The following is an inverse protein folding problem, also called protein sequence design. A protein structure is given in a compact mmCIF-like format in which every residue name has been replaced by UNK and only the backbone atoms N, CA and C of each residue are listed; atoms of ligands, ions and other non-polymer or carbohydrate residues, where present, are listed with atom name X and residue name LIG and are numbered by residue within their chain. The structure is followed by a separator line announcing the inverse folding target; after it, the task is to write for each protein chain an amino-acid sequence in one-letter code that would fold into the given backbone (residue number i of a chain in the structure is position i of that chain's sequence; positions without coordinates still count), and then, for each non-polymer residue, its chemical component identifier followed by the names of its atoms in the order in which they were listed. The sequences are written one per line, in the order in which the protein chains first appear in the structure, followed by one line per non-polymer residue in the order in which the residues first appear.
data_IF_403031682268
#
_entry.id   IF_403031682268
#
_cell.length_a   1.000
_cell.length_b   1.000
_cell.length_c   1.000
_cell.angle_alpha   90.00
_cell.angle_beta   90.00
_cell.angle_gamma   90.00
#
_symmetry.space_group_name_H-M   'P 1'
#
loop_
_entity.id
_entity.type
_entity.pdbx_description
1 polymer ?
#
# COMPACT_ATOMS: atom_id res chain seq x y z
N UNK A 1 -16.09 -6.51 33.56
CA UNK A 1 -16.50 -6.46 31.88
C UNK A 1 -17.75 -7.26 31.29
N UNK A 2 -18.51 -6.62 30.92
CA UNK A 2 -18.92 -7.24 29.62
C UNK A 2 -18.99 -7.57 28.23
N UNK A 3 -18.39 -8.39 27.82
CA UNK A 3 -18.03 -9.07 26.14
C UNK A 3 -18.64 -8.05 25.23
N UNK A 4 -17.71 -7.25 24.55
CA UNK A 4 -18.88 -6.50 23.37
C UNK A 4 -19.41 -7.70 22.66
N UNK A 5 -20.55 -7.19 22.16
CA UNK A 5 -21.06 -8.35 20.92
C UNK A 5 -20.32 -8.58 19.84
N UNK A 6 -19.99 -9.21 19.34
CA UNK A 6 -19.28 -9.32 17.89
C UNK A 6 -19.63 -8.41 16.54
N UNK A 7 -18.73 -7.87 15.96
CA UNK A 7 -19.13 -6.79 15.06
C UNK A 7 -20.06 -7.68 13.78
N UNK A 8 -21.19 -7.34 13.18
CA UNK A 8 -21.69 -7.77 12.19
C UNK A 8 -21.20 -8.00 10.93
N UNK A 9 -20.00 -7.04 10.46
CA UNK A 9 -18.68 -7.08 9.03
C UNK A 9 -17.80 -6.30 10.15
N UNK A 10 -16.49 -6.56 8.98
CA UNK A 10 -14.60 -6.49 9.25
C UNK A 10 -14.66 -5.83 8.02
N UNK A 11 -13.89 -4.52 7.75
CA UNK A 11 -13.47 -3.91 6.02
C UNK A 11 -11.82 -3.98 6.70
N UNK A 12 -10.69 -4.53 5.97
CA UNK A 12 -9.90 -4.34 5.99
C UNK A 12 -9.24 -4.02 5.15
N UNK A 13 -7.84 -3.39 5.43
CA UNK A 13 -6.78 -2.88 4.33
C UNK A 13 -5.98 -4.07 4.43
N UNK A 14 -5.42 -3.64 3.02
CA UNK A 14 -4.25 -4.58 2.69
C UNK A 14 -2.76 -4.07 3.01
N UNK A 15 -2.51 -2.83 2.56
CA UNK A 15 -0.75 -1.99 2.18
C UNK A 15 -0.71 -2.10 4.18
N UNK A 16 -0.08 -2.09 4.54
CA UNK A 16 0.40 -1.53 6.22
C UNK A 16 -0.69 -2.39 6.99
N UNK A 17 -1.56 -3.30 6.88
CA UNK A 17 -2.79 -3.59 7.51
C UNK A 17 -2.90 -5.80 7.73
N UNK A 18 -2.71 -6.04 6.47
CA UNK A 18 -2.53 -7.36 6.26
C UNK A 18 -1.25 -7.97 5.45
N UNK A 19 -0.38 -7.26 4.75
CA UNK A 19 0.44 -7.09 4.23
C UNK A 19 1.64 -6.24 4.48
N UNK A 20 3.20 -6.39 5.20
CA UNK A 20 4.18 -5.38 5.42
C UNK A 20 4.81 -5.15 4.41
N UNK A 21 3.92 -3.93 3.37
CA UNK A 21 4.58 -3.78 1.95
C UNK A 21 5.27 -2.37 2.24
N UNK A 22 5.65 -2.00 3.21
CA UNK A 22 5.90 -0.43 3.62
C UNK A 22 7.53 -0.35 2.78
N UNK A 23 8.30 -1.12 3.03
CA UNK A 23 9.81 -1.84 2.19
C UNK A 23 9.52 -1.76 0.86
N UNK A 24 8.82 -2.13 0.45
CA UNK A 24 8.74 -2.63 -1.33
C UNK A 24 7.99 -1.64 -1.89
N UNK A 25 6.98 -0.63 -1.60
CA UNK A 25 6.48 0.74 -1.87
C UNK A 25 7.12 1.54 -1.33
N UNK A 26 8.00 1.77 -0.60
CA UNK A 26 9.32 2.67 -0.63
C UNK A 26 10.38 2.82 -1.65
N UNK A 27 10.59 1.46 -1.82
CA UNK A 27 11.14 1.67 -3.15
C UNK A 27 11.17 1.40 -4.79
N UNK A 28 10.10 1.22 -4.74
CA UNK A 28 9.01 1.54 -5.81
C UNK A 28 8.82 3.22 -5.87
N UNK A 29 8.62 4.01 -5.17
CA UNK A 29 9.06 5.51 -5.08
C UNK A 29 10.24 5.93 -5.44
N UNK A 30 11.08 5.33 -4.86
CA UNK A 30 12.24 5.99 -4.64
C UNK A 30 12.66 6.10 -6.22
N UNK A 31 12.34 4.62 -6.81
CA UNK A 31 12.59 4.25 -7.97
C UNK A 31 12.37 5.35 -9.31
N UNK A 32 10.84 5.64 -8.94
CA UNK A 32 10.46 6.48 -9.98
C UNK A 32 10.50 7.96 -9.75
N UNK A 33 10.87 8.63 -7.93
CA UNK A 33 10.93 9.47 -8.08
C UNK A 33 13.01 10.06 -8.62
N UNK A 34 13.56 9.33 -8.76
CA UNK A 34 14.83 9.35 -9.27
C UNK A 34 14.83 9.68 -10.48
N UNK A 35 14.05 8.00 -11.62
CA UNK A 35 13.98 8.23 -12.74
C UNK A 35 13.67 9.56 -13.17
N UNK A 36 12.48 10.49 -12.49
CA UNK A 36 11.77 11.85 -12.85
C UNK A 36 12.92 13.08 -11.79
N UNK A 37 13.91 12.86 -11.67
CA UNK A 37 14.68 13.99 -11.10
C UNK A 37 14.15 14.65 -10.33
N UNK A 38 13.87 13.77 -9.35
CA UNK A 38 12.91 14.11 -8.03
C UNK A 38 13.48 13.95 -6.78
N UNK A 39 13.27 14.23 -5.85
CA UNK A 39 13.75 14.27 -4.67
C UNK A 39 13.08 12.95 -4.21
N UNK A 40 13.49 11.59 -3.74
CA UNK A 40 12.33 10.90 -3.02
C UNK A 40 12.04 11.00 -1.71
N UNK A 41 12.99 11.93 -0.91
CA UNK A 41 12.06 12.33 0.52
C UNK A 41 11.24 13.23 0.68
N UNK A 42 11.23 14.11 -0.79
CA UNK A 42 9.76 15.19 -0.90
C UNK A 42 8.95 14.04 -1.61
N UNK A 43 8.79 13.24 -2.13
CA UNK A 43 8.04 12.59 -2.54
C UNK A 43 7.34 11.66 -1.53
N UNK A 44 8.35 10.75 -0.98
CA UNK A 44 7.23 9.93 -0.36
C UNK A 44 6.56 10.08 1.11
N UNK A 45 6.24 11.45 1.35
CA UNK A 45 5.57 11.93 2.25
C UNK A 45 3.71 11.99 1.68
N UNK A 46 4.10 12.13 0.24
CA UNK A 46 2.90 12.40 -0.78
C UNK A 46 2.27 11.00 -1.19
N UNK A 47 3.05 9.78 -0.77
CA UNK A 47 2.15 8.46 -1.23
C UNK A 47 1.79 7.66 -0.25
N UNK A 48 1.65 7.91 0.87
CA UNK A 48 0.28 7.42 1.79
C UNK A 48 -1.16 7.49 1.35
N UNK A 49 -1.44 6.27 1.21
CA UNK A 49 -3.13 6.21 1.70
C UNK A 49 -3.59 6.96 0.09
N UNK A 50 -2.94 7.01 -0.47
CA UNK A 50 -3.23 7.65 -2.03
C UNK A 50 -3.17 6.98 -3.22
N UNK A 51 -3.88 7.30 -3.95
CA UNK A 51 -3.71 6.89 -5.38
C UNK A 51 -2.77 7.31 -6.31
N UNK A 52 -1.83 6.03 -7.09
CA UNK A 52 -0.26 6.53 -7.21
C UNK A 52 -0.13 7.74 -8.26
N UNK A 53 -1.59 7.72 -9.01
CA UNK A 53 -1.28 8.96 -10.04
C UNK A 53 -2.03 10.35 -9.28
N UNK A 54 -2.42 10.10 -7.94
CA UNK A 54 -2.72 11.35 -7.36
C UNK A 54 -1.68 12.11 -6.95
N UNK A 55 -0.43 11.15 -6.19
CA UNK A 55 0.79 11.29 -5.88
C UNK A 55 1.49 11.88 -6.70
N UNK A 56 1.31 11.08 -8.45
CA UNK A 56 2.04 12.11 -9.36
C UNK A 56 2.03 13.16 -9.88
N UNK A 57 0.35 13.45 -9.55
CA UNK A 57 -0.13 15.04 -10.19
C UNK A 57 0.06 15.64 -8.71
N UNK A 58 0.91 15.15 -7.59
CA UNK A 58 0.90 16.57 -6.54
C UNK A 58 2.39 16.60 -6.62
N UNK A 59 3.73 15.56 -7.23
CA UNK A 59 4.72 15.50 -6.90
C UNK A 59 5.44 15.96 -8.27
N UNK A 60 5.03 15.89 -9.51
CA UNK A 60 5.14 16.23 -10.84
C UNK A 60 4.06 16.41 -11.80
N UNK A 61 3.13 17.43 -11.35
CA UNK A 61 2.00 17.99 -12.40
C UNK A 61 2.36 17.84 -13.81
N UNK A 62 3.46 18.35 -14.53
CA UNK A 62 3.96 18.00 -15.67
C UNK A 62 3.65 16.83 -16.22
N UNK A 63 3.88 16.06 -15.47
CA UNK A 63 4.32 14.22 -16.35
C UNK A 63 2.49 13.86 -16.12
N UNK A 64 2.38 13.09 -17.17
CA UNK A 64 1.12 12.69 -17.70
C UNK A 64 0.88 11.32 -16.35
N UNK A 65 -0.03 11.33 -15.26
CA UNK A 65 -0.44 10.62 -14.13
C UNK A 65 -0.61 9.07 -14.51
N UNK A 66 -1.37 8.84 -16.05
CA UNK A 66 -1.69 7.90 -15.98
C UNK A 66 -0.85 6.88 -17.14
N UNK A 67 0.10 7.51 -17.93
CA UNK A 67 1.37 7.00 -18.21
C UNK A 67 2.03 6.52 -17.50
N UNK A 68 2.99 7.38 -16.18
CA UNK A 68 3.59 6.99 -15.09
C UNK A 68 2.41 6.11 -13.57
N UNK A 69 1.66 6.01 -13.90
CA UNK A 69 1.16 4.68 -13.20
C UNK A 69 1.56 3.29 -14.05
N UNK A 70 1.79 3.21 -15.15
CA UNK A 70 2.19 2.01 -15.70
C UNK A 70 3.47 2.13 -15.82
N UNK A 71 4.24 3.16 -15.44
CA UNK A 71 5.68 3.04 -15.14
C UNK A 71 5.97 2.30 -13.67
N UNK A 72 5.23 2.63 -13.02
CA UNK A 72 5.01 2.40 -11.03
C UNK A 72 4.61 0.95 -11.32
N UNK A 73 3.58 0.59 -12.09
CA UNK A 73 3.31 -0.65 -12.19
C UNK A 73 4.73 -1.85 -12.37
N UNK A 74 4.68 -1.37 -13.68
CA UNK A 74 5.95 -2.06 -13.92
C UNK A 74 7.46 -2.18 -12.92
N UNK A 75 7.79 -0.92 -12.53
CA UNK A 75 8.63 -0.76 -10.97
C UNK A 75 8.33 -2.15 -10.15
N UNK A 76 6.95 -2.04 -9.64
CA UNK A 76 6.50 -2.99 -8.77
C UNK A 76 6.32 -4.66 -9.21
N UNK A 77 6.10 -4.60 -10.67
CA UNK A 77 6.23 -6.18 -10.60
C UNK A 77 7.54 -6.41 -10.96
N UNK A 78 8.78 -5.60 -11.19
CA UNK A 78 10.21 -5.91 -11.08
C UNK A 78 11.16 -6.20 -9.74
N UNK A 79 9.61 -6.20 -8.80
CA UNK A 79 10.61 -6.50 -7.26
C UNK A 79 10.00 -8.06 -6.57
N UNK A 80 9.54 -8.63 -7.84
CA UNK A 80 8.77 -10.03 -7.43
C UNK A 80 7.59 -10.34 -6.05
N UNK A 81 7.24 -11.42 -5.89
CA UNK A 81 6.10 -11.81 -5.53
C UNK A 81 6.25 -12.01 -3.58
N UNK A 82 7.29 -11.70 -2.81
CA UNK A 82 7.33 -11.64 -1.36
C UNK A 82 7.20 -10.60 -0.51
N UNK A 83 5.89 -9.99 -0.17
CA UNK A 83 5.81 -9.35 0.96
C UNK A 83 5.18 -10.35 2.30
N UNK A 84 5.73 -9.48 2.99
CA UNK A 84 5.56 -10.87 4.30
C UNK A 84 3.84 -10.09 5.07
N UNK A 85 3.19 -11.33 6.06
CA UNK A 85 2.00 -10.76 6.93
C UNK A 85 2.59 -9.51 7.74
N UNK A 86 1.95 -8.87 7.59
CA UNK A 86 1.76 -8.24 8.92
C UNK A 86 1.29 -9.19 10.42
N UNK A 87 2.15 -9.19 11.43
CA UNK A 87 2.51 -9.65 12.94
C UNK A 87 1.04 -9.72 13.37
N UNK A 88 -0.01 -10.95 13.64
CA UNK A 88 -1.55 -10.87 13.63
C UNK A 88 -2.17 -10.74 12.80
N UNK A 89 -1.83 -10.79 11.89
CA UNK A 89 -2.76 -10.73 10.12
C UNK A 89 -3.59 -11.69 9.93
N UNK A 90 -2.77 -13.30 10.28
CA UNK A 90 -2.96 -14.51 9.88
C UNK A 90 -4.06 -15.06 10.76
N UNK A 91 -3.49 -14.59 12.46
CA UNK A 91 -4.28 -14.91 13.65
C UNK A 91 -6.04 -14.70 13.49
N UNK A 92 -5.79 -13.12 13.00
CA UNK A 92 -7.03 -12.12 12.94
C UNK A 92 -8.26 -12.89 12.10
N UNK A 93 -7.17 -13.35 10.86
CA UNK A 93 -8.71 -13.44 9.50
C UNK A 93 -8.55 -15.06 10.15
N UNK A 94 -7.95 -16.09 11.02
CA UNK A 94 -8.45 -17.34 11.53
C UNK A 94 -9.65 -17.17 11.94
N UNK A 95 -9.60 -16.08 13.10
CA UNK A 95 -10.22 -15.79 14.44
C UNK A 95 -11.93 -14.92 13.52
N UNK A 96 -11.91 -14.07 12.48
CA UNK A 96 -13.15 -13.62 12.02
C UNK A 96 -13.73 -14.74 11.07
N UNK A 97 -13.08 -16.06 10.61
CA UNK A 97 -13.20 -16.53 9.51
C UNK A 97 -14.55 -17.71 10.54
N UNK A 98 -13.62 -17.79 11.79
CA UNK A 98 -14.57 -19.10 12.87
C UNK A 98 -15.41 -18.13 13.31
N UNK A 99 -15.65 -17.08 13.68
CA UNK A 99 -16.70 -16.72 14.31
C UNK A 99 -18.00 -16.48 13.33
N UNK A 100 -17.63 -16.30 12.03
CA UNK A 100 -18.91 -16.38 10.98
C UNK A 100 -18.72 -14.87 10.54
N UNK A 101 -17.69 -13.97 11.29
CA UNK A 101 -17.98 -12.32 11.07
C UNK A 101 -17.33 -12.01 8.68
N UNK A 102 -18.34 -11.57 8.55
CA UNK A 102 -18.13 -11.32 7.26
C UNK A 102 -16.92 -9.85 7.26
#
# INVERSE_FOLDING_TARGET
MRAASPPRAVLLDVDGVLLDSAALHRRVWDAWAVRNGLDPEAVWPLTFGRRPEDTVRAAAPALDATAERRVLDALLAAEGDTVPPVPGARGLLAALAAAGVP
#
